data_IF_603205297694
#
_entry.id   IF_603205297694
#
_cell.length_a   1.000
_cell.length_b   1.000
_cell.length_c   1.000
_cell.angle_alpha   90.00
_cell.angle_beta   90.00
_cell.angle_gamma   90.00
#
_symmetry.space_group_name_H-M   'P 1'
#
loop_
_entity.id
_entity.type
_entity.pdbx_description
1 polymer ?
#
# COMPACT_ATOMS: atom_id res chain seq x y z
N UNK A 1 48.49 18.17 -6.52
CA UNK A 1 48.02 16.34 -5.21
C UNK A 1 46.38 16.91 -5.36
N UNK A 2 45.45 16.10 -6.37
CA UNK A 2 44.42 15.86 -6.52
C UNK A 2 43.89 15.00 -4.95
N UNK A 3 43.14 15.72 -4.43
CA UNK A 3 42.19 14.53 -3.51
C UNK A 3 41.43 13.74 -3.93
N UNK A 4 41.97 12.49 -4.25
CA UNK A 4 41.20 11.41 -4.41
C UNK A 4 40.58 10.94 -2.84
N UNK A 5 39.09 11.04 -2.93
CA UNK A 5 38.67 10.33 -1.40
C UNK A 5 37.57 11.08 -1.06
N UNK A 6 36.51 10.41 -1.96
CA UNK A 6 34.77 10.53 -1.86
C UNK A 6 34.34 9.04 -1.55
N UNK A 7 35.09 8.28 -0.67
CA UNK A 7 34.57 7.20 -0.26
C UNK A 7 33.45 7.47 -0.08
N UNK A 8 32.11 7.27 -0.38
CA UNK A 8 30.73 6.82 0.70
C UNK A 8 31.12 5.70 1.59
N UNK A 9 31.02 6.26 2.69
CA UNK A 9 31.08 5.89 4.59
C UNK A 9 29.98 4.59 4.27
N UNK A 10 30.13 3.93 4.48
CA UNK A 10 28.52 3.05 4.92
C UNK A 10 27.85 3.65 6.14
N UNK A 11 26.60 3.74 5.92
CA UNK A 11 25.43 4.31 6.92
C UNK A 11 25.61 3.52 8.12
N UNK A 12 25.69 3.80 8.80
CA UNK A 12 25.18 3.13 10.35
C UNK A 12 23.78 2.16 9.87
N UNK A 13 23.79 1.52 11.43
CA UNK A 13 22.40 0.92 11.47
C UNK A 13 21.50 1.89 12.13
N UNK A 14 21.65 3.15 12.70
CA UNK A 14 20.56 4.34 13.12
C UNK A 14 20.55 5.36 11.86
N UNK A 15 21.70 5.57 11.24
CA UNK A 15 21.27 6.34 9.92
C UNK A 15 19.96 5.72 8.86
N UNK A 16 20.20 4.35 8.59
CA UNK A 16 19.65 3.18 7.91
C UNK A 16 17.72 3.19 8.74
N UNK A 17 17.94 3.04 9.96
CA UNK A 17 16.99 3.00 10.29
C UNK A 17 16.10 4.55 10.80
N UNK A 18 16.83 5.80 10.64
CA UNK A 18 16.28 7.15 10.49
C UNK A 18 15.92 7.47 9.17
N UNK A 19 16.05 6.83 7.79
CA UNK A 19 15.90 6.73 6.37
C UNK A 19 14.25 6.17 6.72
N UNK A 20 14.38 5.13 7.40
CA UNK A 20 13.00 4.41 6.97
C UNK A 20 12.26 5.17 8.03
N UNK A 21 12.56 5.43 9.12
CA UNK A 21 11.89 6.35 9.81
C UNK A 21 11.22 8.01 9.23
N UNK A 22 11.95 8.55 8.66
CA UNK A 22 11.71 9.43 7.83
C UNK A 22 10.64 8.84 6.58
N UNK A 23 10.63 8.08 6.46
CA UNK A 23 9.86 7.20 5.10
C UNK A 23 8.46 7.36 5.39
N UNK A 24 8.35 6.73 6.55
CA UNK A 24 7.04 5.58 6.97
C UNK A 24 6.29 6.75 8.19
N UNK A 25 6.95 7.27 9.31
CA UNK A 25 6.28 7.70 9.82
C UNK A 25 6.49 9.21 10.29
N UNK A 26 7.54 10.03 9.30
CA UNK A 26 7.58 10.74 9.07
C UNK A 26 9.39 11.57 9.98
N UNK A 27 10.13 12.41 9.30
CA UNK A 27 11.17 12.47 9.80
C UNK A 27 11.39 13.46 11.36
N UNK A 28 9.90 13.74 11.87
CA UNK A 28 10.05 14.56 12.93
C UNK A 28 9.85 13.56 14.25
N UNK A 29 10.82 14.15 15.23
CA UNK A 29 10.53 13.41 16.57
C UNK A 29 10.70 14.43 17.71
N UNK A 30 9.43 15.17 18.16
CA UNK A 30 9.77 15.95 19.22
C UNK A 30 9.67 15.21 20.83
N UNK A 31 10.62 15.84 21.23
CA UNK A 31 10.79 15.31 23.04
C UNK A 31 9.70 15.62 23.74
N UNK A 32 9.23 15.32 24.54
CA UNK A 32 8.88 15.82 26.11
C UNK A 32 7.05 15.61 25.77
N UNK A 33 6.73 16.42 26.38
CA UNK A 33 4.98 16.62 26.20
C UNK A 33 4.39 16.53 24.92
N UNK A 34 4.72 17.29 24.11
CA UNK A 34 4.50 17.38 22.61
C UNK A 34 4.36 16.10 21.43
N UNK A 35 5.54 15.48 22.24
CA UNK A 35 5.94 13.63 21.62
C UNK A 35 4.83 13.12 21.99
N UNK A 36 4.63 12.70 23.28
CA UNK A 36 3.61 12.07 23.42
C UNK A 36 2.20 12.61 23.13
N UNK A 37 2.01 13.84 22.82
CA UNK A 37 0.35 14.15 22.83
C UNK A 37 0.35 13.75 20.97
N UNK A 38 1.38 13.90 20.27
CA UNK A 38 1.18 13.34 19.06
C UNK A 38 1.06 12.00 19.36
N UNK A 39 1.73 11.03 20.01
CA UNK A 39 1.38 9.43 20.42
C UNK A 39 -0.24 9.60 20.60
N UNK A 40 -0.37 10.38 21.51
CA UNK A 40 -1.87 9.93 21.76
C UNK A 40 -3.06 10.43 20.84
N UNK A 41 -2.77 11.62 20.07
CA UNK A 41 -3.45 11.44 18.81
C UNK A 41 -3.50 10.63 17.94
N UNK A 42 -2.58 9.75 17.45
CA UNK A 42 -1.98 8.72 16.60
C UNK A 42 -2.72 7.50 17.42
N UNK A 43 -2.23 7.30 18.62
CA UNK A 43 -3.19 6.44 19.41
C UNK A 43 -4.92 6.37 19.23
N UNK A 44 -5.14 7.53 19.44
CA UNK A 44 -7.05 7.96 19.10
C UNK A 44 -7.32 7.30 17.77
N UNK A 45 -6.42 7.80 16.97
CA UNK A 45 -6.90 7.63 15.18
C UNK A 45 -7.30 6.56 15.12
N UNK A 46 -5.72 5.19 15.73
CA UNK A 46 -5.56 3.88 15.62
C UNK A 46 -6.93 3.44 16.57
N UNK A 47 -7.32 3.76 17.60
CA UNK A 47 -8.19 2.98 18.23
C UNK A 47 -9.44 3.66 17.55
N UNK A 48 -10.08 5.10 17.28
CA UNK A 48 -11.15 5.26 16.56
C UNK A 48 -11.25 4.19 15.29
N UNK A 49 -10.36 3.80 14.44
CA UNK A 49 -10.51 2.63 13.11
C UNK A 49 -10.66 1.36 13.87
N UNK A 50 -9.99 0.79 14.77
CA UNK A 50 -10.50 -0.36 15.36
C UNK A 50 -11.85 -0.53 15.73
N UNK A 51 -12.12 0.21 16.75
CA UNK A 51 -13.53 0.77 16.71
C UNK A 51 -14.53 0.69 15.75
N UNK A 52 -14.22 1.46 15.02
CA UNK A 52 -15.16 1.20 13.20
C UNK A 52 -15.06 0.04 13.01
N UNK A 53 -14.01 -0.62 12.94
CA UNK A 53 -14.00 -1.91 12.29
C UNK A 53 -14.89 -3.11 13.04
N UNK A 54 -14.90 -2.75 14.26
CA UNK A 54 -15.61 -3.89 15.02
C UNK A 54 -17.00 -3.83 14.64
N UNK A 55 -17.30 -5.21 15.16
CA UNK A 55 -19.00 -5.31 15.07
C UNK A 55 -19.92 -4.43 16.14
N UNK A 56 -19.14 -4.21 16.96
CA UNK A 56 -19.71 -3.72 18.36
C UNK A 56 -19.82 -1.80 17.77
N UNK A 57 -19.18 -1.42 17.19
CA UNK A 57 -19.23 -0.17 16.17
C UNK A 57 -20.43 0.67 16.26
N UNK A 58 -21.07 -0.17 16.38
CA UNK A 58 -22.78 0.76 16.46
C UNK A 58 -23.90 0.81 17.56
N UNK A 59 -22.95 -0.20 19.02
CA UNK A 59 -23.27 -0.02 20.14
C UNK A 59 -22.38 1.16 21.01
N UNK A 60 -20.95 1.13 20.63
CA UNK A 60 -19.88 2.01 20.95
C UNK A 60 -19.89 3.46 20.27
N UNK A 61 -20.30 3.71 19.63
CA UNK A 61 -20.15 4.68 18.37
C UNK A 61 -21.57 6.13 17.83
N UNK A 62 -21.83 6.34 18.10
CA UNK A 62 -22.78 7.68 17.37
C UNK A 62 -23.13 7.25 16.02
N UNK A 63 -24.02 7.41 15.49
CA UNK A 63 -24.61 6.96 14.09
C UNK A 63 -23.80 8.11 13.08
N UNK A 64 -23.88 9.30 13.58
CA UNK A 64 -23.23 10.13 12.97
C UNK A 64 -22.10 10.03 13.07
N UNK A 65 -21.35 9.56 13.73
CA UNK A 65 -19.43 9.69 13.66
C UNK A 65 -19.32 8.41 12.60
N UNK A 66 -20.02 7.28 12.64
CA UNK A 66 -19.59 6.09 11.80
C UNK A 66 -20.51 6.66 10.62
N UNK A 67 -21.61 7.40 10.20
CA UNK A 67 -21.19 7.88 8.76
C UNK A 67 -20.58 8.68 8.21
N UNK A 68 -19.71 9.48 9.07
CA UNK A 68 -18.71 10.32 8.65
C UNK A 68 -17.08 9.86 9.19
N UNK A 69 -17.37 9.04 9.09
CA UNK A 69 -15.95 8.14 9.67
C UNK A 69 -14.84 8.72 8.27
N UNK A 70 -15.07 8.90 6.97
CA UNK A 70 -13.94 9.37 6.17
C UNK A 70 -13.41 10.61 6.50
N UNK A 71 -14.48 11.65 6.50
CA UNK A 71 -14.26 13.13 7.18
C UNK A 71 -13.31 12.97 8.66
N UNK A 72 -13.73 12.10 9.78
CA UNK A 72 -12.77 11.96 10.46
C UNK A 72 -11.13 11.15 10.45
N UNK A 73 -11.61 10.46 9.66
CA UNK A 73 -10.30 9.67 9.05
C UNK A 73 -9.38 10.69 8.64
N UNK A 74 -10.04 11.23 7.95
CA UNK A 74 -8.90 12.72 6.54
C UNK A 74 -8.65 13.36 7.83
N UNK A 75 -9.29 14.17 8.78
CA UNK A 75 -8.74 15.00 9.76
C UNK A 75 -7.85 14.72 10.61
N UNK A 76 -7.28 13.60 11.45
CA UNK A 76 -5.97 12.40 12.11
C UNK A 76 -5.45 13.09 10.87
N UNK A 77 -5.50 12.15 9.30
CA UNK A 77 -4.40 11.96 8.95
C UNK A 77 -3.95 13.76 7.80
N UNK A 78 -4.94 14.36 8.11
CA UNK A 78 -3.90 15.88 7.70
C UNK A 78 -3.13 16.44 9.23
N UNK A 79 -3.74 16.15 10.45
CA UNK A 79 -3.23 16.95 11.17
C UNK A 79 -1.81 16.42 11.45
N UNK A 80 -1.54 14.68 11.31
CA UNK A 80 -0.68 14.04 11.72
C UNK A 80 0.50 14.14 10.52
N UNK A 81 -0.24 14.38 9.38
CA UNK A 81 0.88 15.08 8.24
C UNK A 81 1.68 16.38 8.22
N UNK A 82 0.75 17.47 8.84
CA UNK A 82 1.37 18.44 9.11
C UNK A 82 2.66 18.62 10.30
N UNK A 83 1.96 17.55 11.26
CA UNK A 83 3.31 17.43 12.66
C UNK A 83 4.16 16.90 12.53
N UNK A 84 3.76 15.56 11.84
CA UNK A 84 4.85 14.95 11.46
C UNK A 84 6.04 14.86 10.39
N UNK A 85 5.13 15.10 9.28
CA UNK A 85 6.32 15.57 8.31
C UNK A 85 6.89 16.90 8.21
N UNK A 86 8.09 16.92 7.87
CA UNK A 86 8.98 18.66 7.77
C UNK A 86 8.57 19.01 6.40
N UNK A 87 7.95 20.65 6.26
CA UNK A 87 7.62 20.99 5.22
C UNK A 87 8.86 21.25 3.98
N UNK A 88 10.05 21.24 4.47
CA UNK A 88 11.47 21.24 3.60
C UNK A 88 12.52 20.57 4.33
N UNK A 89 13.60 19.76 3.62
CA UNK A 89 14.32 19.14 4.67
C UNK A 89 15.47 19.73 5.36
N UNK A 90 15.27 20.99 5.43
CA UNK A 90 15.83 21.77 6.43
C UNK A 90 15.17 22.52 7.49
N UNK A 91 13.69 22.05 7.15
CA UNK A 91 13.00 22.00 8.47
C UNK A 91 13.24 21.80 9.67
N UNK A 92 12.93 21.96 10.76
CA UNK A 92 13.00 21.15 11.86
C UNK A 92 12.68 19.85 12.23
N UNK A 93 13.51 19.57 13.10
CA UNK A 93 12.91 17.98 13.42
C UNK A 93 12.54 17.65 14.69
N UNK A 94 12.99 18.15 15.50
CA UNK A 94 13.31 18.56 16.98
C UNK A 94 12.04 19.11 18.05
N UNK A 95 10.81 19.99 16.86
CA UNK A 95 10.07 20.65 17.08
C UNK A 95 9.36 20.73 16.16
N UNK A 96 7.70 21.28 16.15
CA UNK A 96 6.99 21.43 15.68
C UNK A 96 6.51 23.02 15.52
N UNK A 97 6.84 23.98 14.53
CA UNK A 97 7.05 24.77 13.98
C UNK A 97 5.48 25.59 14.12
N UNK A 98 5.15 26.76 14.55
CA UNK A 98 4.01 27.64 15.18
C UNK A 98 3.55 27.25 13.25
N UNK A 99 3.98 27.31 12.58
CA UNK A 99 3.03 27.29 10.90
C UNK A 99 2.48 26.12 10.54
N UNK A 100 3.21 25.05 11.06
CA UNK A 100 2.66 23.76 10.73
C UNK A 100 1.57 23.53 12.27
N UNK A 101 1.58 23.25 13.11
CA UNK A 101 0.22 23.78 13.90
C UNK A 101 -1.00 24.44 13.62
N UNK A 102 -0.50 25.38 12.66
CA UNK A 102 -1.89 26.48 11.93
C UNK A 102 -2.23 25.76 10.96
N UNK A 103 -1.38 24.98 10.01
CA UNK A 103 -1.65 24.06 8.96
C UNK A 103 -2.75 22.82 9.95
N UNK A 104 -1.98 22.29 10.53
CA UNK A 104 -2.34 20.99 10.73
C UNK A 104 -3.85 21.02 11.58
N UNK A 105 -3.89 22.31 12.55
CA UNK A 105 -5.66 22.42 13.20
C UNK A 105 -6.51 23.08 11.94
N UNK A 106 -6.06 23.86 10.96
CA UNK A 106 -6.82 24.47 9.85
C UNK A 106 -7.40 23.33 8.84
N UNK A 107 -6.36 22.17 8.53
CA UNK A 107 -6.37 20.84 7.46
C UNK A 107 -7.32 19.96 8.39
N UNK A 108 -7.33 19.90 9.74
CA UNK A 108 -7.72 18.82 10.40
C UNK A 108 -9.22 19.61 10.81
N UNK A 109 -9.69 21.23 10.69
CA UNK A 109 -11.22 22.05 10.69
C UNK A 109 -11.53 21.95 9.84
N UNK A 110 -11.01 22.03 8.31
CA UNK A 110 -12.02 21.86 7.10
C UNK A 110 -11.83 20.49 6.47
N UNK A 111 -11.46 19.27 6.90
CA UNK A 111 -11.93 18.06 6.89
C UNK A 111 -12.72 17.76 7.68
N UNK A 112 -13.06 18.31 8.57
CA UNK A 112 -14.52 18.05 9.59
C UNK A 112 -15.43 19.28 9.17
N UNK A 113 -15.16 19.95 8.14
CA UNK A 113 -16.12 20.74 7.86
C UNK A 113 -17.30 20.31 7.78
N UNK A 114 -17.65 18.96 6.51
CA UNK A 114 -18.89 18.83 6.65
C UNK A 114 -19.69 17.69 7.82
N UNK A 115 -19.06 17.71 8.63
CA UNK A 115 -19.89 17.03 10.01
C UNK A 115 -20.46 18.52 10.82
N UNK A 116 -19.74 19.52 11.01
CA UNK A 116 -19.89 20.79 11.51
C UNK A 116 -21.04 21.44 11.03
N UNK A 117 -20.82 21.31 9.30
CA UNK A 117 -21.98 22.06 8.66
C UNK A 117 -22.83 20.74 7.48
N UNK A 118 -23.54 19.88 8.46
CA UNK A 118 -24.39 18.61 7.78
C UNK A 118 -25.35 19.25 6.94
N UNK A 119 -25.93 19.50 8.18
CA UNK A 119 -27.50 20.15 7.84
C UNK A 119 -27.78 21.06 6.49
N UNK A 120 -26.73 21.90 6.42
CA UNK A 120 -26.38 23.05 5.55
C UNK A 120 -26.20 22.45 4.14
N UNK A 121 -25.21 21.42 4.31
CA UNK A 121 -24.91 20.96 3.11
C UNK A 121 -25.95 19.98 1.88
N UNK A 122 -27.16 19.33 3.50
CA UNK A 122 -27.45 18.15 2.83
C UNK A 122 -29.09 19.36 2.26
N UNK A 123 -29.25 20.19 3.17
CA UNK A 123 -30.69 20.70 2.38
C UNK A 123 -30.29 22.06 0.99
N UNK A 124 -29.05 22.23 0.75
CA UNK A 124 -28.12 22.62 -0.47
C UNK A 124 -27.76 21.41 -1.55
N UNK A 125 -28.23 20.08 -1.27
CA UNK A 125 -28.32 19.17 -2.05
C UNK A 125 -26.64 18.54 -2.96
N UNK A 126 -25.66 19.37 -1.79
CA UNK A 126 -24.22 19.07 -2.06
C UNK A 126 -23.74 20.08 -3.02
N UNK A 127 -24.37 20.79 -3.29
CA UNK A 127 -24.42 22.43 -3.88
C UNK A 127 -23.44 23.43 -3.05
N UNK A 128 -21.73 23.54 -3.04
CA UNK A 128 -21.18 24.58 -2.64
C UNK A 128 -21.44 25.73 -2.77
N UNK A 129 -21.89 26.62 -1.58
CA UNK A 129 -22.44 28.20 -1.81
C UNK A 129 -20.82 29.00 -2.04
N UNK A 130 -21.20 30.30 -1.67
CA UNK A 130 -20.06 31.37 -1.85
C UNK A 130 -18.95 31.02 -0.69
N UNK A 131 -19.01 30.94 0.12
CA UNK A 131 -18.14 30.45 1.40
C UNK A 131 -17.70 28.80 1.48
N UNK A 132 -19.00 28.13 0.98
CA UNK A 132 -18.33 26.48 1.10
C UNK A 132 -16.78 26.44 -0.18
N UNK A 133 -17.33 27.08 -1.16
CA UNK A 133 -16.34 26.82 -2.32
C UNK A 133 -14.76 27.49 -2.07
N UNK A 134 -14.94 28.32 -1.31
CA UNK A 134 -13.34 28.87 -0.96
C UNK A 134 -13.01 28.22 0.34
N UNK A 135 -14.24 27.28 1.27
CA UNK A 135 -13.54 26.38 2.31
C UNK A 135 -12.86 25.21 1.61
N UNK A 136 -13.56 24.34 0.70
CA UNK A 136 -12.74 23.36 -0.26
C UNK A 136 -11.85 23.92 -0.58
N UNK A 137 -11.71 24.78 -1.53
CA UNK A 137 -10.52 25.35 -1.97
C UNK A 137 -9.30 25.34 -1.23
N UNK A 138 -9.45 25.89 0.24
CA UNK A 138 -8.19 25.67 0.71
C UNK A 138 -8.16 24.52 1.79
N UNK A 139 -9.37 23.97 1.78
CA UNK A 139 -9.15 22.18 1.95
C UNK A 139 -8.37 21.39 0.76
N UNK A 140 -8.12 21.92 -0.50
CA UNK A 140 -7.74 21.01 -1.38
C UNK A 140 -6.39 21.15 -1.89
N UNK A 141 -6.06 22.82 -1.29
CA UNK A 141 -4.75 23.27 -1.24
C UNK A 141 -3.98 22.81 -0.03
N UNK A 142 -4.59 22.85 1.06
CA UNK A 142 -3.58 22.05 2.06
C UNK A 142 -3.26 20.75 2.10
N UNK A 143 -4.35 19.59 1.30
CA UNK A 143 -4.32 18.18 0.99
C UNK A 143 -3.47 18.13 0.10
N UNK A 144 -3.09 19.34 -1.33
CA UNK A 144 -2.25 18.93 -1.96
C UNK A 144 -0.43 19.16 -0.95
N UNK A 145 -0.64 20.20 -0.20
CA UNK A 145 0.74 20.42 0.51
C UNK A 145 0.89 19.22 1.40
N UNK A 146 -0.41 18.68 2.00
CA UNK A 146 0.11 17.72 2.92
C UNK A 146 0.81 16.07 2.18
N UNK A 147 0.29 15.95 0.91
CA UNK A 147 0.71 15.22 0.07
C UNK A 147 1.67 14.97 -0.44
N UNK A 148 2.25 16.64 -0.50
CA UNK A 148 3.47 17.08 -1.08
C UNK A 148 4.94 16.94 0.17
N UNK A 149 4.45 17.03 0.97
CA UNK A 149 5.08 16.15 2.73
C UNK A 149 5.51 15.23 3.08
N UNK A 150 4.51 14.50 2.67
CA UNK A 150 4.04 12.78 2.77
C UNK A 150 4.80 12.05 1.88
N UNK A 151 4.17 11.96 0.69
CA UNK A 151 4.85 11.89 -0.80
C UNK A 151 5.56 12.06 -1.59
N UNK A 152 5.90 13.28 -1.69
CA UNK A 152 7.35 14.16 -2.45
C UNK A 152 6.54 14.99 -3.47
N UNK A 153 6.83 15.79 -3.73
CA UNK A 153 6.30 17.05 -5.14
C UNK A 153 5.85 16.31 -6.62
N UNK A 154 6.39 15.14 -6.81
CA UNK A 154 5.93 14.37 -7.69
C UNK A 154 4.35 14.24 -8.16
N UNK A 155 3.84 13.73 -7.24
CA UNK A 155 2.27 13.15 -6.52
C UNK A 155 1.43 14.88 -6.33
N UNK A 156 1.88 15.96 -5.73
CA UNK A 156 1.07 16.60 -6.09
C UNK A 156 1.48 17.85 -6.79
N UNK A 157 2.43 17.83 -7.83
CA UNK A 157 2.38 18.21 -9.13
C UNK A 157 1.53 17.71 -9.83
N UNK A 158 1.18 16.16 -9.79
CA UNK A 158 0.28 15.75 -10.85
C UNK A 158 -0.85 15.98 -10.39
N UNK A 159 -1.22 15.79 -9.26
CA UNK A 159 -3.00 16.18 -8.93
C UNK A 159 -2.86 18.23 -9.27
N UNK A 160 -2.00 18.81 -9.17
CA UNK A 160 -1.89 20.28 -9.46
C UNK A 160 -1.88 20.38 -11.09
N UNK A 161 -1.58 19.82 -12.00
CA UNK A 161 -2.00 20.36 -13.75
C UNK A 161 -3.31 19.07 -13.83
N UNK A 162 -3.71 18.19 -13.22
CA UNK A 162 -4.88 17.67 -13.51
C UNK A 162 -6.07 18.83 -13.15
N UNK A 163 -5.82 19.33 -11.99
CA UNK A 163 -6.83 20.02 -11.23
C UNK A 163 -7.04 21.51 -12.09
N UNK A 164 -5.61 22.09 -12.59
CA UNK A 164 -5.61 22.69 -14.15
C UNK A 164 -6.86 22.57 -15.28
N UNK A 165 -6.20 21.27 -15.25
CA UNK A 165 -6.64 21.22 -16.58
C UNK A 165 -8.47 20.95 -15.97
N UNK A 166 -9.31 21.06 -15.04
CA UNK A 166 -10.51 21.07 -14.87
C UNK A 166 -10.83 22.21 -15.44
N UNK A 167 -10.20 23.46 -15.24
CA UNK A 167 -10.30 24.83 -15.19
C UNK A 167 -10.18 25.21 -16.57
N UNK A 168 -8.88 24.73 -17.05
CA UNK A 168 -8.22 25.38 -18.75
C UNK A 168 -8.95 24.23 -19.17
N UNK A 169 -9.52 23.18 -19.12
CA UNK A 169 -9.57 22.37 -20.01
C UNK A 169 -10.41 22.52 -21.22
N UNK A 170 -11.08 23.72 -21.54
CA UNK A 170 -11.69 24.71 -22.48
C UNK A 170 -10.93 25.53 -23.16
N UNK A 171 -9.74 25.61 -23.03
CA UNK A 171 -8.40 26.30 -23.84
C UNK A 171 -7.92 26.28 -24.56
N UNK A 172 -8.61 27.08 -26.10
CA UNK A 172 -8.39 26.82 -27.82
C UNK A 172 -6.89 26.11 -27.93
N UNK A 173 -5.89 25.83 -27.08
CA UNK A 173 -4.60 25.38 -27.17
C UNK A 173 -4.52 23.81 -26.58
N UNK A 174 -5.86 23.01 -26.08
CA UNK A 174 -5.94 22.39 -25.56
C UNK A 174 -6.39 21.07 -26.89
N UNK A 175 -5.86 20.08 -26.85
CA UNK A 175 -6.48 19.24 -28.30
C UNK A 175 -7.54 18.66 -28.24
N UNK A 176 -8.50 19.21 -29.17
CA UNK A 176 -9.58 18.74 -29.88
C UNK A 176 -10.49 17.17 -29.00
N UNK A 177 -9.69 16.00 -29.22
CA UNK A 177 -9.59 14.81 -28.36
C UNK A 177 -10.04 14.61 -26.97
N UNK A 178 -8.99 15.96 -26.17
CA UNK A 178 -9.31 15.91 -24.69
C UNK A 178 -9.65 17.49 -24.16
N UNK A 179 -10.58 18.43 -25.13
CA UNK A 179 -11.03 19.15 -25.08
C UNK A 179 -12.38 19.20 -24.14
N UNK A 180 -12.71 19.84 -23.47
CA UNK A 180 -14.02 19.78 -22.67
C UNK A 180 -14.60 21.22 -21.99
N UNK A 181 -15.57 21.35 -21.77
CA UNK A 181 -16.56 22.77 -21.56
C UNK A 181 -15.59 23.53 -20.28
N UNK A 182 -14.47 22.92 -19.06
CA UNK A 182 -14.08 23.55 -18.46
C UNK A 182 -15.07 23.28 -16.76
N UNK A 183 -14.96 23.63 -15.56
CA UNK A 183 -15.82 23.69 -14.94
C UNK A 183 -15.70 25.37 -13.86
N UNK A 184 -16.44 26.14 -13.41
CA UNK A 184 -16.59 26.52 -12.68
C UNK A 184 -16.38 26.78 -11.34
N UNK A 185 -15.55 27.23 -10.59
CA UNK A 185 -14.95 26.96 -9.38
C UNK A 185 -15.90 26.72 -8.54
N UNK A 186 -17.00 27.10 -8.18
CA UNK A 186 -18.21 26.53 -7.42
C UNK A 186 -18.77 25.19 -7.86
N UNK A 187 -18.45 24.71 -9.18
CA UNK A 187 -19.13 23.53 -9.63
C UNK A 187 -18.05 22.36 -8.85
N UNK A 188 -16.62 22.75 -9.19
CA UNK A 188 -15.27 22.05 -9.03
C UNK A 188 -15.03 21.53 -8.02
N UNK A 189 -15.34 22.97 -6.74
CA UNK A 189 -15.41 22.73 -5.51
C UNK A 189 -16.82 21.81 -4.71
N UNK A 190 -17.70 21.93 -5.36
CA UNK A 190 -18.60 21.23 -4.99
C UNK A 190 -18.42 19.57 -5.06
N UNK A 191 -17.80 19.44 -6.64
CA UNK A 191 -17.46 18.06 -6.53
C UNK A 191 -16.19 17.14 -5.80
N UNK A 192 -14.92 18.09 -5.55
CA UNK A 192 -14.13 17.83 -5.24
C UNK A 192 -14.29 17.59 -3.79
N UNK A 193 -14.99 18.30 -2.96
CA UNK A 193 -14.74 18.26 -1.83
C UNK A 193 -16.37 18.54 -0.56
N UNK A 194 -17.10 18.39 -0.98
CA UNK A 194 -18.56 18.59 -0.67
C UNK A 194 -19.01 17.26 -0.65
N UNK A 195 -18.95 16.80 -2.58
CA UNK A 195 -19.90 15.32 -2.37
C UNK A 195 -18.75 14.22 -2.39
N UNK A 196 -19.34 13.07 -2.12
CA UNK A 196 -18.30 11.94 -2.18
C UNK A 196 -18.18 11.12 -3.44
N UNK A 197 -17.94 12.14 -4.29
CA UNK A 197 -17.23 11.79 -5.92
C UNK A 197 -15.90 12.17 -5.63
N UNK A 198 -15.21 13.36 -5.09
CA UNK A 198 -14.30 13.59 -4.96
C UNK A 198 -13.29 12.79 -4.02
N UNK A 199 -12.61 13.94 -2.89
CA UNK A 199 -11.77 13.38 -2.37
C UNK A 199 -12.29 12.73 -0.98
N UNK A 200 -13.34 12.47 -0.16
CA UNK A 200 -14.16 11.73 0.32
C UNK A 200 -14.73 10.47 -0.46
N UNK A 201 -14.17 10.36 -1.18
CA UNK A 201 -14.81 9.03 -2.58
C UNK A 201 -14.36 7.90 -1.92
N UNK A 202 -14.44 6.53 -2.94
CA UNK A 202 -14.26 5.29 -2.41
C UNK A 202 -12.74 5.30 -2.14
N UNK A 203 -11.69 5.77 -2.60
CA UNK A 203 -10.46 5.92 -1.94
C UNK A 203 -10.15 6.06 -0.37
N UNK A 204 -10.82 6.98 -0.01
CA UNK A 204 -10.87 7.27 1.27
C UNK A 204 -11.54 6.38 2.27
N UNK A 205 -12.85 6.18 1.58
CA UNK A 205 -13.76 4.78 2.05
C UNK A 205 -13.30 3.49 2.34
N UNK A 206 -11.91 3.25 1.49
CA UNK A 206 -11.26 2.26 1.61
C UNK A 206 -10.11 2.28 2.38
N UNK A 207 -9.76 3.69 1.93
CA UNK A 207 -8.48 3.61 3.27
C UNK A 207 -9.02 3.42 4.94
N UNK A 208 -10.19 4.03 5.27
CA UNK A 208 -10.94 4.18 6.22
C UNK A 208 -10.99 2.87 7.39
N UNK A 209 -11.89 1.92 5.65
CA UNK A 209 -12.46 0.70 6.48
C UNK A 209 -11.15 -0.54 6.66
N UNK A 210 -10.18 -0.71 5.70
CA UNK A 210 -9.83 -1.89 5.47
C UNK A 210 -8.00 -1.17 5.55
N UNK A 211 -7.53 -0.66 4.44
CA UNK A 211 -6.33 -0.37 4.52
C UNK A 211 -5.59 0.30 5.81
N UNK A 212 -5.99 1.01 6.83
CA UNK A 212 -5.34 1.80 7.56
C UNK A 212 -5.78 0.42 9.15
N UNK A 213 -6.35 -0.76 9.05
CA UNK A 213 -6.33 -1.62 10.05
C UNK A 213 -4.72 -2.64 9.40
N UNK A 214 -5.10 -2.96 8.46
CA UNK A 214 -3.58 -3.58 7.44
C UNK A 214 -2.06 -2.88 7.84
N UNK A 215 -2.40 -1.37 7.63
CA UNK A 215 -0.87 -0.45 7.62
C UNK A 215 -0.71 -0.96 9.43
N UNK A 216 -1.77 -0.64 10.38
CA UNK A 216 -1.58 -0.38 11.81
C UNK A 216 -0.69 -2.15 12.34
N UNK A 217 -1.70 -3.12 12.00
CA UNK A 217 -0.98 -4.44 12.53
C UNK A 217 0.12 -4.75 11.68
N UNK A 218 0.36 -4.77 10.39
CA UNK A 218 1.56 -4.38 9.45
C UNK A 218 2.86 -4.08 10.63
N UNK A 219 2.71 -3.03 10.78
CA UNK A 219 3.41 -1.52 12.01
C UNK A 219 3.71 -2.57 13.34
N UNK A 220 2.77 -2.92 13.73
CA UNK A 220 3.06 -3.51 15.10
C UNK A 220 3.68 -5.07 14.74
N UNK A 221 3.35 -5.44 14.07
CA UNK A 221 3.98 -7.04 13.16
C UNK A 221 5.13 -6.98 13.09
N UNK A 222 6.12 -5.51 12.45
CA UNK A 222 7.22 -5.38 11.90
C UNK A 222 8.02 -4.81 13.76
N UNK A 223 6.92 -3.74 14.23
CA UNK A 223 8.03 -3.76 15.62
C UNK A 223 8.31 -4.83 16.78
N UNK A 224 7.08 -5.79 16.64
CA UNK A 224 7.42 -7.09 17.54
C UNK A 224 8.34 -7.56 17.03
N UNK A 225 9.23 -7.40 15.57
CA UNK A 225 10.28 -8.64 15.71
C UNK A 225 10.29 -9.12 14.18
N UNK A 226 8.84 -9.34 13.84
CA UNK A 226 8.46 -10.30 12.62
C UNK A 226 9.35 -10.24 11.69
N UNK A 227 9.89 -9.08 10.92
CA UNK A 227 11.03 -9.45 9.57
C UNK A 227 11.89 -10.10 10.30
N UNK A 228 12.92 -9.76 11.23
CA UNK A 228 13.66 -10.66 11.66
C UNK A 228 13.52 -12.33 12.00
N UNK A 229 12.54 -12.33 12.57
CA UNK A 229 12.11 -14.27 12.73
C UNK A 229 11.96 -14.90 11.39
N UNK A 230 11.32 -13.92 10.07
CA UNK A 230 11.01 -14.58 9.21
C UNK A 230 12.60 -14.85 8.02
N UNK A 231 13.10 -13.77 8.71
CA UNK A 231 14.69 -13.70 7.72
C UNK A 231 15.52 -15.09 8.39
N UNK A 232 15.48 -14.82 10.00
CA UNK A 232 15.93 -16.15 10.58
C UNK A 232 15.58 -17.58 10.08
N UNK A 233 14.20 -17.78 9.42
CA UNK A 233 13.20 -18.63 9.07
C UNK A 233 13.96 -19.17 7.98
N UNK A 234 13.94 -18.06 6.60
CA UNK A 234 14.42 -18.43 5.38
C UNK A 234 15.86 -18.73 5.15
N UNK A 235 16.99 -18.13 6.50
CA UNK A 235 18.08 -19.01 6.61
C UNK A 235 18.23 -20.09 7.03
N UNK A 236 17.53 -20.56 7.40
CA UNK A 236 17.75 -22.04 8.34
C UNK A 236 16.75 -22.77 7.61
N UNK A 237 15.95 -23.00 6.80
CA UNK A 237 15.38 -23.62 5.73
C UNK A 237 16.12 -23.64 4.48
N UNK A 238 16.87 -22.78 3.99
CA UNK A 238 16.97 -22.63 3.01
C UNK A 238 19.00 -22.27 2.86
N UNK A 239 19.34 -21.43 3.46
CA UNK A 239 21.02 -21.51 3.69
C UNK A 239 22.22 -22.45 3.53
N UNK A 240 21.48 -23.83 3.48
CA UNK A 240 22.67 -24.91 3.14
C UNK A 240 22.35 -24.83 1.81
N UNK A 241 21.27 -24.63 0.84
CA UNK A 241 21.92 -24.54 -0.54
C UNK A 241 22.71 -23.72 -1.19
N UNK A 242 23.02 -24.83 -1.84
CA UNK A 242 23.96 -23.43 -3.32
C UNK A 242 23.50 -22.46 -3.52
N UNK A 243 24.18 -21.51 -3.22
CA UNK A 243 23.92 -20.09 -3.01
C UNK A 243 22.80 -19.37 -1.80
N UNK A 244 22.65 -20.33 -1.39
CA UNK A 244 21.38 -20.47 0.18
C UNK A 244 20.73 -19.47 0.60
N UNK A 245 22.00 -18.13 1.05
CA UNK A 245 22.09 -16.97 1.30
C UNK A 245 21.16 -16.07 0.50
N UNK A 246 21.42 -16.20 -0.72
CA UNK A 246 20.51 -15.24 -1.64
C UNK A 246 19.49 -16.06 -2.22
N UNK A 247 18.99 -17.01 -1.49
CA UNK A 247 17.28 -17.78 -2.01
C UNK A 247 17.32 -17.39 -0.65
N UNK A 248 17.30 -17.66 0.61
CA UNK A 248 17.08 -16.76 1.87
C UNK A 248 16.93 -15.70 2.06
N UNK A 249 17.80 -14.53 1.72
CA UNK A 249 16.97 -13.57 1.40
C UNK A 249 15.89 -13.00 0.74
N UNK A 250 15.67 -13.48 -0.89
CA UNK A 250 14.70 -13.57 -1.81
C UNK A 250 13.45 -13.77 -0.82
N UNK A 251 13.70 -14.95 -0.39
CA UNK A 251 11.89 -15.57 0.68
C UNK A 251 11.87 -14.91 1.85
N UNK A 252 12.92 -14.31 2.47
CA UNK A 252 12.75 -13.98 4.16
C UNK A 252 12.21 -12.29 3.85
N UNK A 253 12.56 -11.54 2.28
CA UNK A 253 12.48 -10.33 1.87
C UNK A 253 11.14 -10.51 1.63
N UNK A 254 10.58 -11.46 1.18
CA UNK A 254 9.08 -11.57 0.33
C UNK A 254 8.07 -11.41 1.74
N UNK A 255 8.21 -12.56 2.82
CA UNK A 255 8.19 -12.70 4.14
C UNK A 255 7.55 -11.03 4.94
N UNK A 256 8.58 -10.64 4.86
CA UNK A 256 8.73 -9.29 5.28
C UNK A 256 8.10 -8.31 4.58
N UNK A 257 7.81 -8.44 3.11
CA UNK A 257 7.34 -7.55 2.11
C UNK A 257 5.78 -7.78 2.46
N UNK A 258 5.42 -8.92 2.57
CA UNK A 258 3.76 -9.48 3.44
C UNK A 258 3.13 -8.40 4.19
N UNK A 259 4.32 -8.06 5.44
CA UNK A 259 3.92 -7.39 6.75
C UNK A 259 3.70 -6.08 5.88
N UNK A 260 5.22 -5.64 5.92
CA UNK A 260 5.79 -4.27 5.47
C UNK A 260 4.97 -3.29 4.76
N UNK A 261 4.85 -3.74 2.82
CA UNK A 261 4.58 -3.42 2.17
C UNK A 261 5.47 -2.13 1.29
N UNK A 262 6.48 -1.99 2.29
CA UNK A 262 7.75 -0.41 2.11
C UNK A 262 8.53 -1.29 1.53
N UNK A 263 9.12 -1.10 0.12
CA UNK A 263 10.58 -1.38 -0.24
C UNK A 263 11.75 -0.95 0.55
N UNK A 264 11.78 0.28 0.97
CA UNK A 264 12.51 0.69 1.89
C UNK A 264 12.90 0.65 3.26
N UNK A 265 11.41 0.44 3.68
CA UNK A 265 11.91 -0.85 4.97
C UNK A 265 12.05 -1.91 5.15
N UNK A 266 12.01 -2.89 3.98
CA UNK A 266 11.68 -3.92 3.62
C UNK A 266 13.54 -3.60 3.07
N UNK A 267 14.36 -3.14 2.30
CA UNK A 267 16.26 -3.17 2.15
C UNK A 267 16.87 -2.95 3.26
N UNK A 268 16.35 -2.39 4.21
CA UNK A 268 17.01 -1.68 5.45
C UNK A 268 17.21 -2.72 6.48
N UNK A 269 15.80 -3.22 6.81
CA UNK A 269 15.37 -4.72 7.73
C UNK A 269 16.45 -6.13 7.18
N UNK A 270 16.22 -6.36 6.59
CA UNK A 270 16.52 -7.34 5.08
C UNK A 270 18.27 -7.21 5.05
N UNK A 271 18.35 -6.14 4.24
CA UNK A 271 19.57 -5.61 3.76
C UNK A 271 20.52 -5.82 4.38
N UNK A 272 20.67 -5.32 5.81
CA UNK A 272 21.92 -5.23 6.55
C UNK A 272 22.61 -6.94 7.31
N UNK A 273 21.41 -8.04 6.93
CA UNK A 273 21.89 -8.84 6.93
C UNK A 273 22.01 -9.78 5.88
N UNK A 274 21.36 -10.04 4.97
CA UNK A 274 21.66 -10.50 3.57
C UNK A 274 22.68 -9.82 3.13
N UNK A 275 23.11 -8.63 3.01
CA UNK A 275 23.90 -8.42 1.92
C UNK A 275 25.24 -8.91 2.03
N UNK A 276 25.60 -8.71 3.75
CA UNK A 276 26.88 -8.91 4.09
C UNK A 276 27.37 -10.87 3.80
N UNK A 277 25.95 -11.68 4.16
CA UNK A 277 26.00 -12.88 3.95
C UNK A 277 25.97 -13.95 2.43
N UNK A 278 25.05 -12.46 1.06
CA UNK A 278 25.52 -12.87 0.07
C UNK A 278 26.94 -12.69 -0.45
N UNK A 279 27.71 -11.95 0.16
CA UNK A 279 29.04 -11.18 -0.10
C UNK A 279 30.26 -12.68 0.58
N UNK A 280 29.80 -13.05 1.32
CA UNK A 280 30.76 -13.78 1.98
C UNK A 280 30.39 -15.41 1.15
N UNK A 281 29.38 -15.57 0.20
CA UNK A 281 29.43 -16.35 -0.38
C UNK A 281 29.68 -16.70 -1.67
N UNK A 282 30.53 -15.37 -1.86
CA UNK A 282 30.98 -15.26 -3.19
C UNK A 282 30.11 -14.38 -4.35
N UNK A 283 28.91 -13.30 -3.51
CA UNK A 283 28.28 -12.37 -4.69
C UNK A 283 28.90 -11.44 -4.82
N UNK A 284 29.11 -10.59 -5.82
CA UNK A 284 29.71 -9.38 -6.02
C UNK A 284 28.92 -7.73 -5.41
N UNK A 285 29.39 -7.21 -4.32
CA UNK A 285 28.43 -6.02 -3.75
C UNK A 285 27.22 -5.59 -4.32
N UNK A 286 27.85 -5.64 -5.62
CA UNK A 286 26.72 -5.02 -6.95
C UNK A 286 25.78 -5.70 -6.73
N UNK A 287 25.46 -7.30 -7.18
CA UNK A 287 24.74 -8.29 -6.86
C UNK A 287 23.98 -8.68 -5.96
N UNK A 288 24.61 -8.81 -4.56
CA UNK A 288 24.20 -9.00 -3.31
C UNK A 288 23.13 -7.27 -3.34
N UNK A 289 23.12 -6.35 -3.61
CA UNK A 289 22.97 -5.24 -3.68
C UNK A 289 20.98 -5.18 -4.72
N UNK A 290 21.45 -5.58 -5.86
CA UNK A 290 20.44 -5.73 -6.73
C UNK A 290 19.79 -7.28 -6.07
N UNK A 291 20.14 -8.06 -5.78
CA UNK A 291 18.80 -9.18 -5.39
C UNK A 291 18.17 -8.56 -4.17
N UNK A 292 18.69 -7.80 -3.34
CA UNK A 292 17.99 -7.27 -2.34
C UNK A 292 16.86 -5.87 -2.47
N UNK A 293 17.70 -5.41 -3.58
CA UNK A 293 16.71 -4.33 -3.88
C UNK A 293 15.52 -5.03 -5.00
N UNK A 294 15.69 -6.07 -5.78
CA UNK A 294 14.73 -6.37 -6.32
C UNK A 294 13.89 -6.81 -5.74
N UNK A 295 14.08 -8.05 -4.84
CA UNK A 295 13.65 -9.17 -4.01
C UNK A 295 12.33 -7.93 -2.43
N UNK A 296 13.05 -7.05 -2.19
CA UNK A 296 12.51 -5.67 -1.96
C UNK A 296 11.41 -5.11 -2.00
N UNK A 297 11.98 -4.91 -3.60
CA UNK A 297 10.50 -3.89 -4.45
C UNK A 297 9.19 -4.63 -4.72
N UNK A 298 9.83 -6.04 -4.55
CA UNK A 298 8.81 -6.89 -4.96
C UNK A 298 7.88 -6.90 -4.21
N UNK A 299 8.09 -6.50 -2.96
CA UNK A 299 6.80 -6.49 -1.32
C UNK A 299 5.72 -5.50 -1.38
N UNK A 300 6.03 -4.51 -2.88
CA UNK A 300 5.10 -4.01 -2.43
C UNK A 300 3.65 -4.61 -3.70
N UNK A 301 4.33 -5.26 -4.42
CA UNK A 301 2.87 -6.16 -5.19
C UNK A 301 2.46 -7.32 -4.68
N UNK A 302 3.17 -7.96 -3.58
CA UNK A 302 2.89 -8.97 -2.74
C UNK A 302 2.09 -8.94 -1.42
N UNK A 303 0.68 -9.50 -1.62
CA UNK A 303 -0.71 -9.52 -0.57
C UNK A 303 -0.48 -9.83 0.61
N UNK A 304 -0.62 -9.44 1.77
CA UNK A 304 -1.97 -8.88 2.00
C UNK A 304 -1.82 -7.38 2.13
N UNK A 305 -0.98 -6.56 2.30
CA UNK A 305 -0.34 -5.45 2.65
C UNK A 305 -0.49 -4.62 1.43
N UNK A 306 0.43 -5.20 0.80
CA UNK A 306 0.94 -4.35 -0.55
C UNK A 306 1.30 -2.67 -0.23
N UNK A 307 1.77 -1.99 -1.49
CA UNK A 307 2.51 -1.01 -1.37
C UNK A 307 1.20 -0.01 -1.81
N UNK A 308 1.18 1.30 -1.29
CA UNK A 308 0.25 2.26 -2.01
C UNK A 308 -0.61 2.33 -3.06
N UNK A 309 0.54 1.71 -4.13
CA UNK A 309 -0.28 1.80 -5.65
C UNK A 309 -1.58 0.61 -5.89
N UNK A 310 -1.27 -0.10 -5.08
CA UNK A 310 -2.91 -1.22 -5.01
C UNK A 310 -4.00 -0.64 -4.55
N UNK A 311 -3.84 0.45 -3.62
CA UNK A 311 -5.34 0.97 -2.98
C UNK A 311 -5.81 2.04 -4.18
N UNK A 312 -4.42 2.74 -5.25
CA UNK A 312 -4.70 3.39 -6.36
C UNK A 312 -5.53 2.46 -7.22
N UNK A 313 -5.04 1.60 -7.21
CA UNK A 313 -5.62 0.10 -8.27
C UNK A 313 -7.06 -0.07 -7.95
N UNK A 314 -7.61 -0.11 -6.94
CA UNK A 314 -8.92 -0.61 -6.32
C UNK A 314 -10.43 0.83 -6.54
N UNK A 315 -9.41 1.85 -6.16
CA UNK A 315 -9.81 3.53 -7.32
C UNK A 315 -10.51 3.23 -8.25
N UNK A 316 -9.36 3.11 -9.24
CA UNK A 316 -9.29 3.01 -9.94
C UNK A 316 -10.29 2.04 -11.28
N UNK A 317 -10.00 0.83 -11.17
CA UNK A 317 -10.95 -0.53 -11.21
C UNK A 317 -12.05 -0.36 -10.75
N UNK A 318 -12.20 0.28 -9.64
CA UNK A 318 -13.60 0.05 -8.79
C UNK A 318 -14.20 -1.49 -8.54
N UNK A 319 -12.95 -1.79 -8.20
CA UNK A 319 -12.93 -3.58 -7.84
C UNK A 319 -12.58 -3.86 -5.90
N UNK A 320 -13.30 -4.55 -5.60
CA UNK A 320 -13.28 -4.39 -4.40
C UNK A 320 -10.87 -5.02 -3.70
N UNK A 321 -10.73 -4.42 -2.72
CA UNK A 321 -9.30 -4.37 -2.43
C UNK A 321 -9.15 -6.33 -2.29
N UNK A 322 -10.09 -7.13 -1.91
CA UNK A 322 -10.05 -8.18 -2.13
C UNK A 322 -9.53 -8.94 -3.29
N UNK A 323 -10.78 -8.58 -4.40
CA UNK A 323 -10.41 -8.86 -5.84
C UNK A 323 -9.13 -8.61 -6.16
N UNK A 324 -8.69 -6.90 -5.70
CA UNK A 324 -7.31 -6.71 -6.39
C UNK A 324 -6.49 -7.56 -5.61
N UNK A 325 -6.33 -8.15 -4.16
CA UNK A 325 -5.24 -8.48 -3.60
C UNK A 325 -5.39 -10.55 -4.43
N UNK A 326 -6.58 -10.60 -4.81
CA UNK A 326 -6.50 -11.79 -5.23
C UNK A 326 -5.94 -12.16 -6.58
N UNK A 327 -6.17 -11.06 -7.64
CA UNK A 327 -5.74 -11.20 -8.83
C UNK A 327 -4.26 -10.82 -8.69
N UNK A 328 -3.69 -9.96 -7.94
CA UNK A 328 -2.08 -9.91 -7.36
C UNK A 328 -1.36 -10.90 -7.05
N UNK A 329 -2.01 -11.76 -6.61
CA UNK A 329 -1.12 -13.23 -5.44
C UNK A 329 -0.44 -13.75 -6.38
N UNK A 330 -1.43 -14.19 -8.02
CA UNK A 330 -0.69 -15.02 -9.08
C UNK A 330 0.68 -14.30 -9.54
N UNK A 331 0.58 -13.19 -9.82
CA UNK A 331 1.79 -12.96 -10.52
C UNK A 331 2.77 -12.63 -9.64
N UNK A 332 2.53 -11.98 -8.59
CA UNK A 332 3.51 -11.36 -7.16
C UNK A 332 4.45 -12.73 -7.12
N UNK A 333 3.64 -13.94 -7.07
CA UNK A 333 3.96 -15.62 -6.37
C UNK A 333 5.02 -15.57 -7.84
N UNK A 334 5.02 -15.58 -9.18
CA UNK A 334 5.26 -16.14 -10.13
C UNK A 334 6.71 -15.08 -10.28
N UNK A 335 6.86 -13.56 -9.73
CA UNK A 335 8.16 -12.86 -9.46
C UNK A 335 9.43 -13.30 -8.19
N UNK A 336 8.44 -13.49 -7.67
CA UNK A 336 9.47 -14.38 -6.58
C UNK A 336 10.22 -15.52 -6.70
N UNK A 337 9.55 -16.09 -7.52
CA UNK A 337 9.98 -17.44 -7.79
C UNK A 337 11.02 -17.29 -8.80
N UNK A 338 10.69 -16.81 -9.50
CA UNK A 338 11.66 -16.54 -10.94
C UNK A 338 12.78 -15.48 -10.27
N UNK A 339 12.63 -14.84 -9.32
CA UNK A 339 13.81 -14.67 -8.30
C UNK A 339 14.82 -15.42 -7.93
N UNK A 340 13.87 -16.52 -7.23
CA UNK A 340 14.40 -17.25 -6.47
C UNK A 340 15.68 -18.29 -7.37
N UNK A 341 14.82 -18.38 -8.91
CA UNK A 341 15.46 -19.29 -10.16
C UNK A 341 16.81 -18.06 -10.50
N UNK A 342 16.45 -16.95 -10.46
CA UNK A 342 17.81 -16.29 -11.14
C UNK A 342 18.97 -15.88 -10.07
N UNK A 343 18.45 -16.28 -8.79
CA UNK A 343 19.70 -16.12 -7.98
C UNK A 343 20.36 -17.61 -8.40
N UNK A 344 19.49 -18.34 -8.04
CA UNK A 344 19.89 -19.89 -7.91
C UNK A 344 21.09 -20.20 -9.29
N UNK A 345 20.75 -20.14 -10.61
CA UNK A 345 21.06 -20.11 -11.59
C UNK A 345 22.69 -19.10 -11.54
N UNK A 346 22.85 -17.80 -11.06
CA UNK A 346 23.76 -17.34 -10.61
C UNK A 346 24.78 -17.82 -9.84
N UNK A 347 24.46 -18.44 -9.09
CA UNK A 347 25.22 -19.81 -8.17
C UNK A 347 25.74 -20.51 -8.55
N UNK A 348 24.66 -21.21 -9.42
CA UNK A 348 25.11 -22.15 -10.03
C UNK A 348 26.44 -21.40 -11.09
N UNK A 349 26.00 -20.73 -11.91
CA UNK A 349 26.81 -20.18 -12.80
C UNK A 349 28.50 -20.04 -12.69
N UNK A 350 28.47 -19.21 -11.09
CA UNK A 350 29.56 -19.15 -10.79
C UNK A 350 30.50 -20.12 -9.61
N UNK A 351 29.68 -21.63 -9.62
CA UNK A 351 30.04 -22.16 -8.53
C UNK A 351 30.46 -22.56 -6.98
N UNK A 352 29.13 -21.38 -6.51
CA UNK A 352 29.49 -21.00 -5.36
C UNK A 352 29.07 -22.11 -4.24
N UNK A 353 30.14 -22.24 -3.29
CA UNK A 353 29.84 -23.12 -2.23
C UNK A 353 28.33 -22.86 -1.51
N UNK A 354 27.71 -24.21 -1.12
CA UNK A 354 26.99 -24.07 0.29
C UNK A 354 27.40 -24.20 1.57
N UNK A 355 27.01 -23.06 2.28
CA UNK A 355 27.29 -22.61 3.71
C UNK A 355 26.63 -23.76 4.32
N UNK A 356 27.31 -24.60 4.88
CA UNK A 356 27.19 -26.11 6.00
C UNK A 356 27.46 -27.19 5.36
N UNK A 357 27.36 -28.12 6.02
CA UNK A 357 27.67 -29.77 5.94
C UNK A 357 26.00 -29.93 6.27
N UNK A 358 25.01 -29.79 6.25
CA UNK A 358 24.17 -29.89 6.24
C UNK A 358 23.09 -30.34 4.98
N UNK A 359 23.09 -31.67 5.10
CA UNK A 359 22.53 -32.36 3.72
C UNK A 359 20.83 -32.52 4.20
N UNK A 360 20.22 -31.26 3.62
CA UNK A 360 19.27 -31.46 4.14
C UNK A 360 18.10 -31.64 2.99
N UNK A 361 17.33 -32.95 2.42
CA UNK A 361 16.58 -33.18 1.40
C UNK A 361 15.96 -32.34 0.95
N UNK A 362 15.76 -31.71 -0.51
CA UNK A 362 14.88 -31.12 -0.98
C UNK A 362 13.42 -31.17 -0.60
N UNK A 363 12.74 -32.31 -0.83
CA UNK A 363 11.76 -32.42 -0.41
C UNK A 363 11.36 -32.01 1.32
N UNK A 364 12.56 -32.43 1.86
CA UNK A 364 12.22 -31.72 3.62
C UNK A 364 12.69 -30.34 3.50
N UNK A 365 13.02 -29.88 3.15
CA UNK A 365 12.76 -28.51 2.59
C UNK A 365 11.68 -27.56 2.10
N UNK A 366 11.06 -28.08 0.90
CA UNK A 366 10.02 -27.21 0.24
C UNK A 366 8.79 -28.05 1.33
N UNK A 367 8.96 -29.31 1.95
CA UNK A 367 7.78 -29.76 2.93
C UNK A 367 7.96 -28.53 4.20
N UNK A 368 9.10 -28.66 4.51
CA UNK A 368 8.95 -27.59 5.96
C UNK A 368 8.59 -26.25 5.14
N UNK A 369 8.96 -25.62 4.60
CA UNK A 369 8.00 -24.33 3.80
C UNK A 369 6.56 -24.45 3.89
N UNK A 370 6.49 -24.88 2.98
CA UNK A 370 4.87 -25.48 3.07
C UNK A 370 3.87 -25.61 4.25
N UNK A 371 4.47 -26.31 5.22
CA UNK A 371 4.24 -26.84 6.42
C UNK A 371 4.55 -25.75 6.93
N UNK A 372 5.49 -24.39 6.99
CA UNK A 372 5.12 -23.09 7.61
C UNK A 372 4.13 -22.20 7.49
N UNK A 373 3.96 -22.21 5.81
CA UNK A 373 3.05 -21.49 5.63
C UNK A 373 1.77 -21.85 5.37
N UNK A 374 1.51 -23.06 5.33
CA UNK A 374 0.20 -24.00 5.59
C UNK A 374 -0.46 -23.87 7.33
N UNK A 375 0.98 -23.84 8.17
CA UNK A 375 0.70 -23.52 9.64
C UNK A 375 0.00 -22.37 9.77
N UNK A 376 0.91 -21.45 9.29
CA UNK A 376 0.48 -20.00 9.36
C UNK A 376 -1.23 -19.66 8.96
N UNK A 377 -1.27 -20.32 7.47
CA UNK A 377 -2.96 -20.36 6.65
C UNK A 377 -3.66 -20.95 7.90
N UNK A 378 -3.09 -22.00 8.14
CA UNK A 378 -4.04 -22.97 9.02
C UNK A 378 -4.52 -21.96 10.78
N UNK A 379 -3.53 -21.20 11.47
CA UNK A 379 -3.80 -20.61 12.37
C UNK A 379 -4.64 -19.07 11.92
N UNK A 380 -4.45 -18.52 10.69
CA UNK A 380 -5.22 -17.26 10.29
C UNK A 380 -6.72 -17.57 10.17
N UNK A 381 -6.81 -18.66 10.00
CA UNK A 381 -8.17 -19.68 9.47
C UNK A 381 -8.83 -20.44 10.61
N UNK A 382 -8.20 -20.53 11.53
CA UNK A 382 -8.94 -21.25 12.93
C UNK A 382 -9.25 -19.59 14.10
N UNK A 383 -8.08 -19.14 13.51
CA UNK A 383 -8.89 -17.62 14.64
C UNK A 383 -9.94 -17.12 13.89
N UNK A 384 -10.13 -17.58 12.63
CA UNK A 384 -11.75 -17.63 12.57
C UNK A 384 -13.37 -17.52 13.81
N UNK A 385 -12.96 -19.07 14.21
CA UNK A 385 -13.28 -19.81 15.26
C UNK A 385 -13.64 -19.23 16.31
N UNK A 386 -12.85 -18.49 17.48
CA UNK A 386 -12.67 -17.69 18.31
C UNK A 386 -13.19 -16.09 18.42
N UNK A 387 -13.08 -15.82 16.93
CA UNK A 387 -13.97 -14.94 16.68
C UNK A 387 -15.15 -14.96 16.23
N UNK A 388 -15.49 -15.64 15.29
CA UNK A 388 -17.00 -15.88 16.04
C UNK A 388 -17.70 -16.36 17.06
N UNK A 389 -16.80 -16.79 17.74
CA UNK A 389 -17.71 -17.11 18.96
C UNK A 389 -17.84 -15.61 19.72
N UNK A 390 -16.43 -14.79 20.11
CA UNK A 390 -17.11 -13.61 20.39
C UNK A 390 -17.98 -12.61 19.69
N UNK A 391 -18.11 -12.96 18.40
CA UNK A 391 -19.24 -12.19 17.99
C UNK A 391 -20.40 -12.49 17.61
N UNK A 392 -20.70 -14.03 18.02
CA UNK A 392 -21.67 -14.80 18.31
C UNK A 392 -22.44 -14.56 19.85
N UNK A 393 -21.43 -13.58 20.67
CA UNK A 393 -21.48 -13.01 21.86
C UNK A 393 -22.85 -11.77 22.10
N UNK A 394 -22.25 -11.30 20.65
CA UNK A 394 -22.60 -9.62 20.93
C UNK A 394 -24.12 -9.29 20.44
N UNK A 395 -24.98 -8.67 20.92
CA UNK A 395 -25.93 -8.60 20.22
C UNK A 395 -26.04 -7.43 19.03
N UNK A 396 -26.25 -8.15 17.79
CA UNK A 396 -26.50 -7.52 16.41
C UNK A 396 -28.03 -6.84 16.53
N UNK A 397 -27.80 -5.22 16.75
CA UNK A 397 -29.22 -4.57 15.33
C UNK A 397 -29.04 -5.03 14.00
N UNK A 398 -30.76 -5.51 13.97
CA UNK A 398 -31.29 -6.43 12.60
C UNK A 398 -30.79 -5.74 11.05
N UNK A 399 -29.99 -4.84 11.67
CA UNK A 399 -29.77 -3.50 9.78
C UNK A 399 -28.35 -4.82 9.27
N UNK A 400 -27.61 -5.36 9.94
CA UNK A 400 -26.22 -6.21 9.27
C UNK A 400 -26.41 -7.68 9.21
N UNK A 401 -27.51 -8.22 9.95
CA UNK A 401 -27.09 -9.78 9.63
C UNK A 401 -26.77 -10.19 8.66
N UNK A 402 -26.75 -9.64 7.48
CA UNK A 402 -25.73 -9.82 6.43
C UNK A 402 -24.40 -9.70 6.16
N UNK A 403 -23.73 -8.64 6.56
CA UNK A 403 -22.28 -8.17 6.77
C UNK A 403 -21.11 -9.31 7.49
N UNK A 404 -21.69 -9.47 8.31
CA UNK A 404 -20.53 -10.71 8.93
C UNK A 404 -20.88 -12.15 8.49
N UNK A 405 -22.32 -12.45 8.30
CA UNK A 405 -22.43 -14.00 7.44
C UNK A 405 -21.71 -14.20 6.09
N UNK A 406 -21.42 -12.82 5.69
CA UNK A 406 -20.41 -13.04 3.99
C UNK A 406 -19.10 -14.01 4.18
N UNK A 407 -18.69 -13.42 5.76
CA UNK A 407 -17.30 -13.88 5.99
C UNK A 407 -17.23 -15.23 6.74
N UNK A 408 -18.66 -15.71 7.77
CA UNK A 408 -18.86 -16.80 8.09
C UNK A 408 -19.01 -18.05 6.95
N UNK A 409 -19.91 -17.26 6.22
CA UNK A 409 -20.59 -18.66 5.94
C UNK A 409 -20.55 -18.74 4.00
N UNK A 410 -19.16 -18.12 3.66
CA UNK A 410 -18.36 -18.22 2.32
C UNK A 410 -17.59 -19.11 2.27
N UNK A 411 -17.92 -20.51 2.38
CA UNK A 411 -16.64 -21.75 2.25
C UNK A 411 -15.81 -20.96 0.94
N UNK A 412 -14.86 -21.19 1.14
CA UNK A 412 -13.76 -20.63 -0.11
C UNK A 412 -13.70 -21.44 -1.22
N UNK A 413 -14.78 -22.43 -1.33
CA UNK A 413 -14.92 -23.72 -2.80
C UNK A 413 -15.56 -22.52 -3.95
N UNK A 414 -15.83 -21.32 -3.96
CA UNK A 414 -16.46 -20.33 -4.38
C UNK A 414 -15.21 -19.58 -5.58
N UNK A 415 -13.86 -19.64 -5.03
CA UNK A 415 -13.13 -18.90 -5.62
C UNK A 415 -12.54 -19.39 -6.67
N UNK A 416 -12.61 -20.93 -6.16
CA UNK A 416 -11.86 -21.52 -7.53
C UNK A 416 -12.06 -22.17 -8.47
N UNK A 417 -13.80 -22.09 -8.71
CA UNK A 417 -14.48 -22.36 -9.98
C UNK A 417 -13.96 -21.44 -11.10
N UNK A 418 -12.87 -22.08 -11.61
CA UNK A 418 -12.83 -21.76 -13.23
C UNK A 418 -13.93 -21.73 -14.30
N UNK A 419 -13.80 -20.66 -15.01
CA UNK A 419 -15.75 -19.84 -16.07
C UNK A 419 -15.86 -21.59 -16.36
N UNK A 420 -16.95 -22.26 -16.24
CA UNK A 420 -17.40 -23.43 -16.60
C UNK A 420 -17.17 -23.49 -18.43
N UNK A 421 -16.81 -24.43 -18.97
CA UNK A 421 -16.90 -24.73 -20.39
C UNK A 421 -18.16 -24.00 -21.04
N UNK A 422 -17.63 -23.28 -22.26
CA UNK A 422 -19.26 -23.52 -23.04
C UNK A 422 -19.41 -24.44 -23.77
N UNK A 423 -20.95 -24.81 -23.56
CA UNK A 423 -22.02 -26.22 -24.08
C UNK A 423 -21.43 -25.86 -25.46
N UNK A 424 -21.24 -26.97 -26.21
CA UNK A 424 -21.44 -27.46 -28.06
C UNK A 424 -19.98 -26.98 -28.81
N UNK A 425 -18.97 -27.38 -28.86
CA UNK A 425 -18.31 -28.12 -30.10
C UNK A 425 -19.07 -28.60 -31.22
N UNK A 426 -18.53 -28.01 -32.33
CA UNK A 426 -19.29 -28.56 -33.50
C UNK A 426 -18.26 -28.95 -34.33
N UNK A 427 -17.59 -29.97 -34.76
CA UNK A 427 -16.33 -30.48 -35.25
C UNK A 427 -16.46 -29.88 -36.79
N UNK A 428 -16.48 -28.27 -37.12
CA UNK A 428 -15.50 -28.40 -38.76
C UNK A 428 -14.93 -26.70 -38.08
N UNK A 429 -13.51 -26.33 -39.03
CA UNK A 429 -13.49 -25.25 -39.56
C UNK A 429 -11.98 -25.45 -38.28
N UNK A 430 -10.80 -24.37 -39.08
CA UNK A 430 -9.71 -25.14 -38.24
C UNK A 430 -9.05 -23.82 -37.09
N UNK A 431 -8.75 -23.93 -35.93
CA UNK A 431 -7.64 -23.27 -35.36
C UNK A 431 -7.84 -21.64 -35.67
N UNK A 432 -8.26 -20.82 -34.59
CA UNK A 432 -7.80 -19.51 -34.31
C UNK A 432 -7.61 -19.44 -33.20
N UNK A 433 -6.14 -18.48 -32.51
CA UNK A 433 -5.86 -17.20 -31.73
C UNK A 433 -6.74 -17.61 -30.95
N UNK A 434 -6.26 -17.74 -29.62
CA UNK A 434 -6.53 -17.29 -28.18
C UNK A 434 -6.67 -15.63 -27.92
N UNK A 435 -7.35 -15.38 -27.59
CA UNK A 435 -8.44 -14.16 -26.76
C UNK A 435 -7.25 -12.95 -26.67
N UNK A 436 -7.13 -11.98 -27.64
CA UNK A 436 -6.77 -10.75 -27.28
C UNK A 436 -8.19 -9.75 -28.18
N UNK A 437 -8.25 -9.17 -26.73
CA UNK A 437 -8.99 -7.65 -27.06
C UNK A 437 -10.71 -7.49 -27.70
N UNK A 438 -11.50 -7.83 -26.90
CA UNK A 438 -12.45 -7.61 -27.04
C UNK A 438 -13.43 -6.35 -27.27
N UNK A 439 -11.94 -5.43 -27.03
CA UNK A 439 -12.63 -3.95 -26.93
C UNK A 439 -11.60 -2.25 -27.76
N UNK A 440 -11.19 -2.91 -28.86
CA UNK A 440 -10.04 -2.23 -29.68
C UNK A 440 -10.56 -2.28 -30.93
N UNK A 441 -11.03 -0.60 -30.78
CA UNK A 441 -11.41 -0.61 -32.93
C UNK A 441 -10.36 -0.60 -33.65
N UNK A 442 -10.76 -1.18 -34.99
CA UNK A 442 -10.45 -2.21 -35.85
C UNK A 442 -8.58 -1.39 -36.40
N UNK A 443 -8.76 0.43 -36.29
CA UNK A 443 -7.97 1.06 -36.78
C UNK A 443 -6.12 1.27 -36.01
N UNK A 444 -5.81 0.51 -34.60
CA UNK A 444 -4.98 0.64 -33.77
C UNK A 444 -4.59 -0.26 -33.52
N UNK A 445 -3.94 -1.47 -33.87
CA UNK A 445 -3.78 -2.75 -33.83
C UNK A 445 -2.28 -2.25 -33.72
N UNK A 446 -2.00 -1.68 -34.78
CA UNK A 446 -0.31 -1.90 -34.56
C UNK A 446 0.35 -0.83 -33.46
N UNK A 447 -0.08 0.06 -32.96
CA UNK A 447 0.28 0.54 -31.89
C UNK A 447 -0.29 -0.44 -30.40
N UNK A 448 -0.94 -0.79 -29.93
CA UNK A 448 -0.98 -2.04 -29.00
C UNK A 448 0.38 -2.50 -28.77
N UNK A 449 0.80 -3.43 -30.08
CA UNK A 449 1.82 -4.63 -30.26
C UNK A 449 3.04 -3.81 -29.58
N UNK A 450 3.15 -2.49 -30.27
CA UNK A 450 4.09 -1.88 -29.93
C UNK A 450 4.59 -1.57 -28.12
N UNK A 451 3.23 -1.15 -27.52
CA UNK A 451 3.36 -0.80 -26.49
C UNK A 451 3.55 -2.05 -25.03
N UNK A 452 2.97 -2.83 -25.84
CA UNK A 452 3.26 -4.29 -25.09
C UNK A 452 4.91 -5.06 -25.22
N UNK A 453 5.53 -4.60 -26.44
CA UNK A 453 7.10 -5.08 -26.92
C UNK A 453 7.63 -3.68 -25.48
N UNK A 454 7.62 -2.22 -25.65
CA UNK A 454 8.37 -1.22 -25.00
C UNK A 454 7.88 -1.89 -23.39
N UNK A 455 6.87 -2.11 -22.53
CA UNK A 455 6.57 -2.80 -21.55
C UNK A 455 7.46 -3.47 -20.72
N UNK A 456 7.44 -4.62 -21.74
CA UNK A 456 8.57 -5.94 -21.65
C UNK A 456 10.06 -5.64 -21.43
N UNK A 457 10.48 -4.33 -22.54
CA UNK A 457 11.96 -3.94 -22.29
C UNK A 457 12.06 -2.74 -21.41
N UNK A 458 11.11 -1.92 -20.28
CA UNK A 458 11.65 -1.31 -19.33
C UNK A 458 11.92 -2.34 -18.21
N UNK A 459 11.81 -3.45 -18.13
CA UNK A 459 11.95 -4.47 -16.72
C UNK A 459 13.20 -5.42 -17.19
N UNK A 460 14.27 -4.51 -17.74
CA UNK A 460 15.58 -5.44 -17.81
C UNK A 460 16.68 -4.55 -17.38
#
# INVERSE_FOLDING_TARGET
MARTGGGGRALSEEELQQLVAASDSGARNPAGVVGLFLAAVALCWSLFQVALASPMANVILPSDIINNSRQIHLAFAMFLAFCAYPALKSSPRRSIPIQDWILAGAGAFIALYGVFFYDKIVRSGGLADDTDKWVALAGLVLLFEAARRALGPAMAAIATIFLLYVFFGSGSWVPDVIQWKGASLQKAMSHMWITAEGVFGIALGVSTRFVFLFVLFGALLDKAGAGNYFIKMAFGALGHLRGGPAKAAVVGSAATGLISGSSIANVVTTGTFTIPLMKRVGFTPERAGAVEVASSVNGQIMPPVMGAAAFLMVEYVGLSYVEVITHAFLPAMISYIALVYIVHLEAVKRNMPALGDRVVSLGRTVGGMFAFFAGFAALCYLVQYPVGWVVALVPEPRARAGYWRGWSSSPMSGCWRWPRPCPTWSPTIPIPRICACRWCPRSTRAGCISCCRSLCWSIS
#
